data_IF_990763130525
#
_entry.id   IF_990763130525
#
_cell.length_a   1.000
_cell.length_b   1.000
_cell.length_c   1.000
_cell.angle_alpha   90.00
_cell.angle_beta   90.00
_cell.angle_gamma   90.00
#
_symmetry.space_group_name_H-M   'P 1'
#
loop_
_entity.id
_entity.type
_entity.pdbx_description
1 polymer ?
#
# COMPACT_ATOMS: atom_id res chain seq x y z
N UNK A 1 -16.89 25.51 -26.56
CA UNK A 1 -16.59 24.62 -26.46
C UNK A 1 -15.43 23.86 -24.92
N UNK A 2 -16.27 23.12 -24.16
CA UNK A 2 -16.14 22.38 -23.23
C UNK A 2 -14.67 21.90 -23.22
N UNK A 3 -13.76 22.38 -22.42
CA UNK A 3 -12.31 21.52 -22.56
C UNK A 3 -12.41 20.68 -21.39
N UNK A 4 -12.87 19.59 -21.31
CA UNK A 4 -12.80 18.62 -20.56
C UNK A 4 -11.15 18.63 -20.02
N UNK A 5 -10.47 19.08 -19.04
CA UNK A 5 -9.11 18.95 -18.56
C UNK A 5 -9.31 17.38 -17.73
N UNK A 6 -9.01 16.32 -18.50
CA UNK A 6 -9.42 14.78 -18.14
C UNK A 6 -8.01 15.02 -18.10
N UNK A 7 -7.19 15.58 -16.25
CA UNK A 7 -6.15 15.11 -16.01
C UNK A 7 -6.16 13.67 -15.91
N UNK A 8 -5.42 12.63 -16.16
CA UNK A 8 -5.20 11.35 -16.80
C UNK A 8 -4.05 11.42 -15.43
N UNK A 9 -4.77 11.74 -14.29
CA UNK A 9 -4.20 10.58 -13.19
C UNK A 9 -4.32 9.14 -12.73
N UNK A 10 -2.94 8.77 -13.19
CA UNK A 10 -2.86 6.92 -13.11
C UNK A 10 -3.70 7.14 -12.00
N UNK A 11 -4.48 5.81 -11.71
CA UNK A 11 -5.17 5.86 -10.56
C UNK A 11 -4.22 4.90 -9.64
N UNK A 12 -3.84 5.31 -8.73
CA UNK A 12 -2.72 5.12 -7.92
C UNK A 12 -3.65 4.19 -6.89
N UNK A 13 -4.45 4.26 -6.50
CA UNK A 13 -5.68 3.53 -5.01
C UNK A 13 -5.47 2.65 -5.79
N UNK A 14 -6.24 2.06 -7.04
CA UNK A 14 -6.14 0.99 -7.51
C UNK A 14 -5.31 -0.41 -7.64
N UNK A 15 -4.75 0.53 -8.37
CA UNK A 15 -2.98 0.15 -8.37
C UNK A 15 -2.58 -1.29 -7.21
N UNK A 16 -2.13 0.28 -6.08
CA UNK A 16 -2.18 -0.18 -4.83
C UNK A 16 -2.79 -1.68 -3.92
N UNK A 17 -4.99 -1.58 -4.29
CA UNK A 17 -6.01 -2.22 -4.14
C UNK A 17 -5.28 -3.65 -4.91
N UNK A 18 -5.02 -4.07 -5.88
CA UNK A 18 -4.71 -5.06 -6.61
C UNK A 18 -3.45 -5.14 -6.13
N UNK A 19 -2.49 -5.04 -5.71
CA UNK A 19 -1.04 -5.61 -5.12
C UNK A 19 -0.93 -6.00 -3.87
N UNK A 20 -1.74 -5.66 -3.08
CA UNK A 20 -2.46 -6.63 -1.71
C UNK A 20 -3.46 -7.46 -2.01
N UNK A 21 -4.33 -7.66 -2.78
CA UNK A 21 -5.16 -8.52 -3.17
C UNK A 21 -4.52 -9.63 -3.52
N UNK A 22 -3.65 -9.52 -4.46
CA UNK A 22 -2.32 -10.25 -4.84
C UNK A 22 -1.50 -10.84 -4.16
N UNK A 23 -0.72 -9.89 -3.08
CA UNK A 23 -0.15 -10.75 -1.78
C UNK A 23 -1.15 -11.54 -1.16
N UNK A 24 -1.91 -11.22 -0.80
CA UNK A 24 -3.02 -12.12 0.39
C UNK A 24 -2.56 -13.44 -0.35
N UNK A 25 -2.89 -14.01 -1.32
CA UNK A 25 -3.22 -14.85 -2.51
C UNK A 25 -1.56 -15.06 -2.35
N UNK A 26 -1.22 -14.87 -2.51
CA UNK A 26 0.76 -15.46 -3.16
C UNK A 26 1.03 -15.86 -1.65
N UNK A 27 1.03 -15.12 -0.24
CA UNK A 27 1.25 -15.31 1.33
C UNK A 27 0.60 -16.33 1.72
N UNK A 28 -0.72 -16.89 1.29
CA UNK A 28 -1.12 -18.12 1.73
C UNK A 28 -0.96 -19.56 1.20
N UNK A 29 -0.04 -18.96 0.00
CA UNK A 29 -0.50 -21.07 -0.38
C UNK A 29 1.40 -21.59 -1.00
N UNK A 30 2.07 -20.27 -0.64
CA UNK A 30 4.02 -21.09 -0.84
C UNK A 30 4.61 -20.63 -0.03
N UNK A 31 5.80 -21.14 0.15
CA UNK A 31 6.99 -20.47 0.60
C UNK A 31 7.77 -19.52 -0.18
N UNK A 32 7.61 -18.59 0.47
CA UNK A 32 7.53 -17.12 -0.35
C UNK A 32 8.29 -16.05 0.55
N UNK A 33 9.58 -15.58 -0.37
CA UNK A 33 10.16 -14.54 0.60
C UNK A 33 9.83 -13.17 -0.12
N UNK A 34 10.33 -12.28 0.57
CA UNK A 34 9.47 -10.85 0.14
C UNK A 34 10.50 -9.92 0.27
N UNK A 35 11.28 -9.11 -0.97
CA UNK A 35 11.98 -7.72 -0.87
C UNK A 35 11.44 -6.63 -1.46
N UNK A 36 11.24 -5.52 -0.46
CA UNK A 36 10.89 -4.05 -1.04
C UNK A 36 11.92 -3.54 -1.37
N UNK A 37 11.54 -2.80 -2.50
CA UNK A 37 12.63 -1.87 -3.20
C UNK A 37 12.13 -0.98 -3.46
N UNK A 38 12.62 0.85 -2.74
CA UNK A 38 11.65 1.51 -3.36
C UNK A 38 12.83 2.99 -3.69
N UNK A 39 12.29 3.80 -4.79
CA UNK A 39 12.73 4.44 -5.29
C UNK A 39 12.04 5.96 -5.43
N UNK A 40 12.49 7.00 -5.11
CA UNK A 40 11.97 8.27 -5.08
C UNK A 40 13.01 9.30 -5.98
N UNK A 41 12.04 10.09 -6.92
CA UNK A 41 13.05 11.55 -7.35
C UNK A 41 12.04 12.85 -6.73
N UNK A 42 12.69 13.21 -5.60
CA UNK A 42 11.94 14.09 -5.27
C UNK A 42 11.54 15.80 -6.14
N UNK A 43 10.83 16.43 -6.94
CA UNK A 43 10.79 17.78 -7.40
C UNK A 43 10.66 18.95 -6.43
N UNK A 44 9.46 18.83 -5.63
CA UNK A 44 8.88 20.03 -5.19
C UNK A 44 8.26 19.59 -3.24
N UNK A 45 8.44 20.06 -2.61
CA UNK A 45 7.44 20.03 -1.70
C UNK A 45 6.60 21.43 -1.42
N UNK A 46 5.52 21.16 -1.44
CA UNK A 46 4.16 22.19 -0.98
C UNK A 46 3.42 22.31 0.05
N UNK A 47 3.04 23.26 0.73
CA UNK A 47 2.25 23.52 1.52
C UNK A 47 1.05 24.66 1.59
N UNK A 48 0.01 23.90 1.73
CA UNK A 48 -1.43 24.55 1.54
C UNK A 48 -1.65 25.34 2.70
N UNK A 49 -2.32 26.90 2.56
CA UNK A 49 -2.85 28.12 2.99
C UNK A 49 -3.34 26.91 4.45
N UNK A 50 -3.55 27.90 5.84
CA UNK A 50 -4.28 27.30 6.77
C UNK A 50 -5.52 28.06 6.61
N UNK A 51 -5.93 29.41 5.74
CA UNK A 51 -7.04 30.07 5.86
C UNK A 51 -6.74 30.40 4.51
N UNK A 52 -8.12 31.20 3.86
CA UNK A 52 -8.61 31.33 2.63
C UNK A 52 -8.15 30.05 1.65
N UNK A 53 -8.42 29.19 1.79
CA UNK A 53 -8.56 28.11 1.35
C UNK A 53 -9.75 27.99 -0.17
N UNK A 54 -8.76 28.65 -1.27
CA UNK A 54 -9.57 28.42 -2.69
C UNK A 54 -9.74 27.32 -2.76
N UNK A 55 -11.62 26.31 -2.73
CA UNK A 55 -11.86 25.09 -3.05
C UNK A 55 -12.33 24.99 -4.51
N UNK A 56 -12.58 24.14 -4.91
CA UNK A 56 -12.96 24.09 -6.73
C UNK A 56 -14.63 24.21 -6.60
N UNK A 57 -15.37 24.78 -7.47
CA UNK A 57 -16.32 25.19 -7.34
C UNK A 57 -17.45 23.66 -7.29
N UNK A 58 -17.04 23.01 -8.22
CA UNK A 58 -17.30 22.03 -8.02
C UNK A 58 -17.63 20.80 -6.62
N UNK A 59 -16.99 21.25 -5.77
CA UNK A 59 -16.27 20.79 -4.83
C UNK A 59 -17.65 21.23 -3.67
N UNK A 60 -17.19 22.94 -3.56
CA UNK A 60 -19.16 23.36 -3.23
C UNK A 60 -19.90 23.20 -3.50
N UNK A 61 -20.33 22.98 -4.87
CA UNK A 61 -21.77 23.04 -5.33
C UNK A 61 -22.15 21.37 -4.63
N UNK A 62 -21.06 20.26 -4.40
CA UNK A 62 -21.40 18.82 -4.16
C UNK A 62 -21.93 18.99 -2.26
N UNK A 63 -21.37 19.80 -1.87
CA UNK A 63 -21.50 20.16 -0.76
C UNK A 63 -22.62 20.68 -0.57
N UNK A 64 -23.06 21.45 -1.27
CA UNK A 64 -24.08 22.23 -1.29
C UNK A 64 -25.47 21.47 -0.94
N UNK A 65 -25.55 20.52 -2.30
CA UNK A 65 -26.68 19.36 -2.12
C UNK A 65 -26.30 18.47 -1.16
N UNK A 66 -25.49 18.67 0.04
CA UNK A 66 -25.24 17.77 0.86
C UNK A 66 -26.56 18.26 2.18
N UNK A 67 -27.50 17.35 2.57
CA UNK A 67 -28.65 17.48 3.34
C UNK A 67 -27.98 17.62 4.93
N UNK A 68 -29.18 18.92 5.27
CA UNK A 68 -28.07 19.43 6.80
C UNK A 68 -28.44 18.53 7.66
N UNK A 69 -29.91 17.41 7.41
CA UNK A 69 -29.81 16.32 8.32
C UNK A 69 -28.94 15.24 7.53
N UNK A 70 -28.53 14.53 9.21
CA UNK A 70 -27.52 13.50 8.32
C UNK A 70 -28.25 12.74 7.52
N UNK A 71 -27.81 12.06 6.57
CA UNK A 71 -28.17 10.97 5.53
C UNK A 71 -26.80 10.56 5.21
N UNK A 72 -26.64 8.71 5.90
CA UNK A 72 -25.77 7.97 5.85
C UNK A 72 -25.11 7.91 4.22
N UNK A 73 -26.22 7.97 3.79
CA UNK A 73 -25.63 7.22 2.12
C UNK A 73 -25.35 8.42 1.17
N UNK A 74 -25.95 9.47 1.26
CA UNK A 74 -25.22 10.88 1.23
C UNK A 74 -24.26 11.06 1.21
N UNK A 75 -23.94 11.25 2.87
CA UNK A 75 -22.87 11.20 2.88
C UNK A 75 -21.32 10.91 3.00
N UNK A 76 -22.02 9.23 2.54
CA UNK A 76 -20.77 8.38 1.94
C UNK A 76 -20.96 8.52 0.26
N UNK A 77 -21.90 8.49 -0.30
CA UNK A 77 -21.13 9.16 -1.58
C UNK A 77 -20.22 10.21 -1.96
N UNK A 78 -20.47 11.35 -1.19
CA UNK A 78 -19.88 12.43 -1.29
C UNK A 78 -17.87 11.98 -0.89
N UNK A 79 -17.75 10.90 -0.05
CA UNK A 79 -16.24 10.16 0.52
C UNK A 79 -15.87 9.46 -0.38
N UNK A 80 -16.96 8.92 -0.73
CA UNK A 80 -16.30 8.37 -1.93
C UNK A 80 -16.12 8.80 -3.44
N UNK A 81 -16.58 9.94 -3.64
CA UNK A 81 -16.18 10.85 -4.92
C UNK A 81 -15.15 11.37 -4.60
N UNK A 82 -15.22 12.39 -3.45
CA UNK A 82 -13.47 13.14 -2.65
C UNK A 82 -12.77 12.97 -1.78
N UNK A 83 -12.74 11.36 -1.59
CA UNK A 83 -12.22 10.61 -0.68
C UNK A 83 -12.01 11.38 0.92
N UNK A 84 -11.27 10.31 1.72
CA UNK A 84 -11.54 11.10 3.17
C UNK A 84 -10.87 12.05 3.85
N UNK A 85 -9.45 12.52 3.19
CA UNK A 85 -8.41 13.58 3.31
C UNK A 85 -8.15 13.65 1.86
N UNK A 86 -7.69 15.65 2.20
CA UNK A 86 -7.14 16.17 1.49
C UNK A 86 -5.84 16.31 1.63
N UNK A 87 -4.73 17.07 0.96
CA UNK A 87 -3.54 16.73 1.62
C UNK A 87 -3.14 18.17 2.03
N UNK A 88 -2.19 18.20 2.98
CA UNK A 88 -1.99 20.12 3.59
C UNK A 88 -0.57 20.34 3.41
N UNK A 89 0.24 18.75 3.68
CA UNK A 89 1.68 18.93 3.10
C UNK A 89 1.57 17.61 2.06
N UNK A 90 2.90 18.56 1.13
CA UNK A 90 2.78 17.50 0.78
C UNK A 90 4.11 17.33 -0.24
N UNK A 91 5.17 15.98 -1.10
CA UNK A 91 5.96 16.69 -1.87
C UNK A 91 5.35 15.26 -3.13
N UNK A 92 5.96 16.79 -3.82
CA UNK A 92 5.54 15.49 -5.50
C UNK A 92 7.06 15.43 -6.47
N UNK A 93 6.88 15.00 -7.28
CA UNK A 93 7.84 13.86 -7.66
C UNK A 93 7.50 12.45 -8.74
N UNK A 94 8.20 11.56 -8.23
CA UNK A 94 8.11 10.50 -8.61
C UNK A 94 8.87 9.16 -8.08
N UNK A 95 7.98 8.12 -7.69
CA UNK A 95 8.01 7.25 -6.90
C UNK A 95 8.02 5.79 -7.42
N UNK A 96 8.57 4.58 -7.65
CA UNK A 96 8.77 3.39 -7.86
C UNK A 96 8.73 2.53 -6.35
N UNK A 97 7.72 1.23 -6.49
CA UNK A 97 7.68 0.47 -5.54
C UNK A 97 7.80 -0.78 -6.22
N UNK A 98 8.57 -1.70 -5.70
CA UNK A 98 9.08 -3.16 -6.49
C UNK A 98 8.79 -4.24 -5.99
N UNK A 99 7.72 -5.15 -5.39
CA UNK A 99 7.85 -6.24 -4.36
C UNK A 99 8.29 -7.72 -5.26
N UNK A 100 9.49 -8.03 -4.99
CA UNK A 100 10.01 -9.20 -5.37
C UNK A 100 9.29 -10.17 -4.17
N UNK A 101 9.17 -11.24 -5.38
CA UNK A 101 8.29 -12.48 -4.71
C UNK A 101 9.39 -13.78 -5.13
N UNK A 102 9.67 -13.82 -4.36
CA UNK A 102 10.79 -15.29 -3.98
C UNK A 102 10.53 -16.25 -3.99
N UNK A 103 11.15 -17.40 -4.28
CA UNK A 103 10.63 -18.73 -4.25
C UNK A 103 11.85 -19.37 -2.69
N UNK A 104 11.16 -19.92 -2.01
CA UNK A 104 12.64 -19.96 -0.76
C UNK A 104 13.05 -21.72 -1.18
N UNK A 105 12.46 -22.08 -1.95
CA UNK A 105 12.91 -23.58 -2.17
C UNK A 105 14.44 -23.14 -3.36
N UNK A 106 13.53 -22.65 -3.95
CA UNK A 106 15.09 -22.23 -5.22
C UNK A 106 16.29 -20.99 -4.86
N UNK A 107 15.79 -20.28 -3.55
CA UNK A 107 16.83 -19.40 -2.78
C UNK A 107 17.72 -20.76 -1.81
N UNK A 108 17.35 -21.31 -1.53
CA UNK A 108 18.15 -22.51 -1.01
C UNK A 108 18.72 -23.66 -1.52
N UNK A 109 18.08 -23.59 -2.57
CA UNK A 109 18.74 -24.66 -4.01
C UNK A 109 19.97 -23.97 -4.54
N UNK A 110 19.65 -23.08 -4.59
CA UNK A 110 20.88 -21.76 -5.49
C UNK A 110 21.60 -21.24 -4.87
N UNK A 111 21.49 -21.54 -3.22
CA UNK A 111 22.52 -21.21 -1.72
C UNK A 111 22.24 -19.24 -2.54
N UNK A 112 21.12 -18.55 -2.75
CA UNK A 112 21.17 -17.35 -2.44
C UNK A 112 20.59 -17.02 -1.84
N UNK A 113 21.22 -15.74 -0.84
CA UNK A 113 20.98 -14.87 -0.04
C UNK A 113 20.13 -14.09 -0.13
N UNK A 114 19.57 -13.26 0.77
CA UNK A 114 18.96 -12.13 0.85
C UNK A 114 20.01 -11.00 0.24
N UNK A 115 20.97 -10.90 0.74
CA UNK A 115 22.07 -10.01 0.45
C UNK A 115 22.71 -9.98 -0.88
N UNK A 116 22.62 -11.11 -1.75
CA UNK A 116 23.03 -11.57 -2.86
C UNK A 116 21.99 -10.92 -3.55
N UNK A 117 20.97 -10.67 -3.46
CA UNK A 117 19.45 -10.71 -4.59
C UNK A 117 19.19 -8.57 -4.04
N UNK A 118 19.96 -8.29 -2.83
CA UNK A 118 20.04 -6.95 -2.51
C UNK A 118 21.53 -6.46 -3.24
N UNK A 119 21.95 -6.86 -3.48
CA UNK A 119 23.38 -6.71 -4.07
C UNK A 119 23.25 -6.97 -5.44
N UNK A 120 22.45 -7.51 -6.12
CA UNK A 120 22.60 -7.49 -7.64
C UNK A 120 21.67 -6.86 -8.12
N UNK A 121 20.33 -6.04 -7.30
CA UNK A 121 19.70 -5.03 -7.27
C UNK A 121 20.15 -3.71 -7.38
N UNK A 122 21.20 -3.56 -6.60
CA UNK A 122 22.19 -2.36 -6.18
C UNK A 122 22.90 -1.84 -7.27
N UNK A 123 23.47 -3.42 -7.98
CA UNK A 123 24.44 -3.69 -8.65
C UNK A 123 23.93 -2.93 -10.22
N UNK A 124 22.50 -3.06 -10.40
CA UNK A 124 22.03 -3.17 -11.45
C UNK A 124 21.31 -1.81 -11.49
N UNK A 125 21.10 -0.94 -10.70
CA UNK A 125 20.79 0.46 -10.52
C UNK A 125 21.99 1.20 -10.40
N UNK A 126 22.88 0.84 -9.96
CA UNK A 126 24.92 1.83 -9.72
C UNK A 126 25.12 1.87 -10.88
N UNK A 127 25.53 0.75 -11.54
CA UNK A 127 26.06 0.78 -12.97
C UNK A 127 25.80 0.38 -14.30
N UNK A 128 24.84 0.76 -14.00
CA UNK A 128 23.33 0.31 -15.58
C UNK A 128 24.17 -0.77 -16.62
N UNK A 129 24.33 -1.74 -15.46
CA UNK A 129 24.80 -3.05 -16.70
C UNK A 129 23.78 -3.57 -17.01
N UNK A 130 23.11 -3.92 -18.07
CA UNK A 130 21.96 -4.85 -18.27
C UNK A 130 22.11 -6.31 -18.04
N UNK A 131 21.91 -7.09 -16.66
CA UNK A 131 21.72 -8.22 -16.70
C UNK A 131 21.31 -9.29 -17.80
N UNK A 132 20.55 -9.25 -18.36
CA UNK A 132 19.66 -10.07 -19.62
C UNK A 132 20.56 -9.46 -20.99
N UNK A 133 22.07 -8.90 -21.24
CA UNK A 133 22.05 -8.52 -22.72
C UNK A 133 24.03 -8.76 -22.20
N UNK A 134 24.90 -9.94 -21.65
CA UNK A 134 26.01 -10.17 -21.65
C UNK A 134 26.67 -11.41 -22.06
N UNK A 135 26.40 -11.39 -23.66
CA UNK A 135 27.07 -12.55 -24.78
C UNK A 135 28.55 -11.65 -25.06
N UNK A 136 29.63 -11.68 -24.29
CA UNK A 136 31.21 -11.41 -24.89
C UNK A 136 30.89 -10.18 -25.33
N UNK A 137 31.16 -9.13 -24.92
CA UNK A 137 31.56 -7.67 -25.54
C UNK A 137 32.07 -6.79 -24.06
N UNK A 138 33.36 -6.70 -24.05
CA UNK A 138 34.46 -5.82 -23.46
C UNK A 138 33.86 -5.52 -22.16
N UNK A 139 34.67 -5.41 -21.30
CA UNK A 139 35.70 -4.55 -20.02
C UNK A 139 34.95 -3.91 -19.09
N UNK A 140 33.56 -4.28 -18.67
CA UNK A 140 33.34 -3.99 -17.38
C UNK A 140 33.24 -4.92 -16.22
N UNK A 141 33.52 -4.78 -14.93
CA UNK A 141 33.77 -5.50 -14.21
C UNK A 141 32.32 -6.41 -13.65
N UNK A 142 32.72 -7.65 -14.11
CA UNK A 142 31.29 -8.65 -13.59
C UNK A 142 31.51 -8.63 -12.14
N UNK A 143 30.55 -8.71 -11.81
CA UNK A 143 30.02 -9.86 -10.36
C UNK A 143 28.99 -10.98 -11.28
N UNK A 144 29.31 -10.66 -12.64
CA UNK A 144 28.63 -11.87 -13.02
C UNK A 144 28.98 -13.56 -13.17
N UNK A 145 28.21 -13.99 -11.99
CA UNK A 145 28.08 -15.46 -11.50
C UNK A 145 27.20 -15.88 -10.82
N UNK A 146 26.62 -14.28 -9.63
CA UNK A 146 26.02 -14.54 -8.61
C UNK A 146 24.74 -13.77 -8.62
N UNK A 147 24.57 -12.78 -10.19
CA UNK A 147 22.88 -12.42 -10.21
C UNK A 147 22.78 -13.35 -11.76
N UNK A 148 23.57 -14.19 -12.43
CA UNK A 148 22.93 -14.96 -13.63
C UNK A 148 21.91 -15.83 -12.79
N UNK A 149 21.84 -16.16 -11.71
CA UNK A 149 21.32 -17.46 -10.88
C UNK A 149 19.43 -16.54 -10.40
N UNK A 150 19.67 -15.36 -10.40
CA UNK A 150 18.71 -14.27 -10.12
C UNK A 150 17.43 -14.39 -11.01
N UNK A 151 17.82 -14.08 -12.22
CA UNK A 151 17.29 -13.62 -13.49
C UNK A 151 16.91 -14.80 -14.62
N UNK A 152 17.07 -16.15 -14.42
CA UNK A 152 17.29 -17.20 -15.55
C UNK A 152 15.53 -17.19 -16.05
N UNK A 153 15.33 -17.82 -17.07
CA UNK A 153 14.23 -17.77 -17.92
C UNK A 153 12.74 -18.54 -17.17
N UNK A 154 11.72 -18.31 -17.81
CA UNK A 154 10.32 -18.77 -16.97
C UNK A 154 10.64 -20.60 -17.61
N UNK A 155 11.00 -21.18 -16.46
CA UNK A 155 10.71 -22.56 -16.80
C UNK A 155 10.50 -23.74 -15.86
N UNK A 156 9.92 -24.70 -15.84
CA UNK A 156 9.43 -25.97 -14.68
C UNK A 156 10.43 -26.37 -14.27
N UNK A 157 11.74 -26.18 -14.78
CA UNK A 157 13.09 -27.23 -14.52
C UNK A 157 13.44 -26.00 -13.48
N UNK A 158 13.92 -26.71 -11.75
CA UNK A 158 14.51 -26.25 -10.77
C UNK A 158 15.25 -25.32 -11.58
N UNK A 159 16.48 -26.37 -11.65
CA UNK A 159 17.82 -25.78 -11.71
C UNK A 159 17.89 -24.50 -12.84
N UNK A 160 17.33 -24.50 -14.12
CA UNK A 160 17.10 -23.39 -14.85
C UNK A 160 15.88 -22.07 -14.13
N UNK A 161 15.19 -22.78 -13.30
CA UNK A 161 13.99 -21.56 -12.75
C UNK A 161 15.08 -19.71 -12.29
N UNK A 162 14.41 -18.64 -12.54
CA UNK A 162 14.78 -18.15 -11.77
C UNK A 162 14.49 -17.58 -10.04
N UNK A 163 15.68 -17.15 -9.13
CA UNK A 163 15.30 -16.81 -7.90
C UNK A 163 13.62 -16.17 -7.69
N UNK A 164 13.63 -15.37 -8.92
CA UNK A 164 12.39 -14.28 -8.60
C UNK A 164 11.29 -15.14 -9.49
N UNK A 165 10.41 -15.31 -8.47
CA UNK A 165 9.23 -15.61 -9.36
C UNK A 165 7.79 -14.45 -9.74
N UNK A 166 8.25 -13.17 -9.36
CA UNK A 166 7.25 -12.53 -9.49
C UNK A 166 7.31 -11.48 -8.92
N UNK A 167 7.65 -10.01 -9.77
CA UNK A 167 7.60 -9.02 -9.02
C UNK A 167 6.35 -7.83 -9.26
N UNK A 168 5.58 -7.47 -8.01
CA UNK A 168 4.66 -6.12 -8.39
C UNK A 168 5.44 -4.95 -8.18
N UNK A 169 4.75 -4.30 -9.04
CA UNK A 169 5.38 -3.16 -9.48
C UNK A 169 4.16 -1.73 -9.25
N UNK A 170 4.67 -1.16 -8.64
CA UNK A 170 3.77 0.43 -8.65
C UNK A 170 4.51 1.45 -8.94
N UNK A 171 4.16 2.78 -9.49
CA UNK A 171 4.92 3.50 -10.63
C UNK A 171 3.81 4.82 -9.78
N UNK A 172 4.51 5.84 -9.77
CA UNK A 172 3.57 7.53 -9.69
C UNK A 172 4.93 8.22 -10.40
N UNK A 173 3.91 8.78 -11.06
CA UNK A 173 4.35 10.08 -11.70
C UNK A 173 5.63 9.73 -12.84
N UNK A 174 5.71 10.81 -13.70
CA UNK A 174 6.23 10.36 -14.88
C UNK A 174 5.32 10.21 -16.23
N UNK A 175 5.68 9.62 -17.33
CA UNK A 175 4.72 9.50 -18.36
C UNK A 175 4.19 8.00 -18.30
N UNK A 176 2.97 7.95 -18.87
CA UNK A 176 2.73 6.66 -18.95
C UNK A 176 3.23 5.37 -19.73
N UNK A 177 3.79 5.92 -20.51
CA UNK A 177 4.54 5.41 -21.72
C UNK A 177 5.81 4.89 -20.89
N UNK A 178 6.47 5.05 -20.07
CA UNK A 178 7.74 4.96 -20.21
C UNK A 178 7.64 4.24 -18.57
N UNK A 179 6.42 4.32 -17.67
CA UNK A 179 6.17 3.74 -16.51
C UNK A 179 5.51 1.72 -17.33
N UNK A 180 4.62 2.28 -18.13
CA UNK A 180 4.86 0.92 -18.90
C UNK A 180 5.79 -0.15 -19.63
N UNK A 181 7.01 0.37 -20.18
CA UNK A 181 8.22 0.12 -20.35
C UNK A 181 9.22 -0.65 -19.35
N UNK A 182 8.96 0.23 -18.06
CA UNK A 182 9.83 -0.20 -17.03
C UNK A 182 9.23 -1.44 -16.45
N UNK A 183 7.83 -1.53 -16.04
CA UNK A 183 7.34 -2.85 -15.38
C UNK A 183 7.44 -3.76 -16.51
N UNK A 184 7.34 -3.60 -17.70
CA UNK A 184 7.09 -4.06 -18.73
C UNK A 184 8.97 -5.03 -18.85
N UNK A 185 10.02 -4.50 -18.70
CA UNK A 185 11.22 -4.46 -18.84
C UNK A 185 10.83 -5.24 -17.24
N UNK A 186 10.73 -5.20 -15.82
CA UNK A 186 11.16 -5.85 -14.91
C UNK A 186 10.34 -7.03 -15.03
N UNK A 187 8.97 -7.04 -15.47
CA UNK A 187 7.99 -8.95 -15.54
C UNK A 187 9.12 -9.32 -16.22
N UNK A 188 9.94 -8.91 -17.24
CA UNK A 188 10.79 -10.27 -17.83
C UNK A 188 12.19 -10.30 -17.52
N UNK A 189 12.71 -9.21 -17.10
CA UNK A 189 14.20 -9.15 -16.18
C UNK A 189 14.18 -9.24 -14.99
N UNK A 190 13.66 -9.49 -14.44
CA UNK A 190 12.80 -9.54 -12.99
C UNK A 190 13.93 -8.12 -12.35
N UNK A 191 15.16 -7.31 -12.56
CA UNK A 191 15.99 -6.48 -12.13
C UNK A 191 15.62 -5.46 -13.15
N UNK A 192 15.47 -3.84 -12.06
CA UNK A 192 15.72 -2.85 -13.27
C UNK A 192 15.92 -2.27 -13.55
N UNK A 193 16.09 -2.15 -15.04
CA UNK A 193 17.29 -1.59 -15.91
C UNK A 193 17.55 -0.10 -15.41
N UNK A 194 18.71 0.61 -15.49
CA UNK A 194 19.17 1.74 -15.35
C UNK A 194 18.32 2.71 -16.30
N UNK A 195 18.59 2.31 -18.03
CA UNK A 195 18.19 2.97 -19.07
C UNK A 195 16.77 2.95 -18.77
N UNK A 196 15.52 2.07 -18.23
CA UNK A 196 14.59 2.63 -17.96
C UNK A 196 14.19 3.37 -16.79
N UNK A 197 14.92 2.94 -16.17
CA UNK A 197 14.94 4.32 -14.96
C UNK A 197 15.44 5.42 -15.38
N UNK A 198 16.40 5.73 -15.81
CA UNK A 198 16.85 7.48 -16.12
C UNK A 198 15.69 7.73 -17.12
N UNK A 199 14.93 6.67 -18.37
CA UNK A 199 13.99 7.98 -19.43
C UNK A 199 12.72 7.71 -18.50
N UNK A 200 12.12 6.82 -17.41
CA UNK A 200 11.15 7.02 -16.59
C UNK A 200 11.43 8.82 -16.01
N UNK A 201 12.42 8.65 -15.40
CA UNK A 201 12.94 10.05 -14.17
C UNK A 201 12.92 11.14 -15.15
N UNK A 202 13.32 11.16 -16.46
CA UNK A 202 13.65 12.19 -17.59
C UNK A 202 11.76 12.81 -17.28
N UNK A 203 11.16 12.10 -17.25
CA UNK A 203 9.37 12.33 -17.48
C UNK A 203 8.93 13.02 -16.07
N UNK A 204 9.76 12.06 -14.90
CA UNK A 204 8.86 13.01 -14.06
C UNK A 204 8.79 14.74 -13.70
N UNK A 205 9.63 15.32 -14.49
CA UNK A 205 9.77 16.79 -14.23
C UNK A 205 9.01 17.24 -14.75
N UNK A 206 8.10 16.68 -15.83
CA UNK A 206 7.16 17.21 -16.82
C UNK A 206 5.80 16.69 -15.94
N UNK A 207 6.05 15.58 -15.40
CA UNK A 207 4.32 14.67 -15.17
C UNK A 207 4.93 14.64 -13.86
N UNK A 208 5.06 14.59 -12.47
CA UNK A 208 5.04 14.96 -11.28
C UNK A 208 3.53 14.15 -10.97
N UNK A 209 4.09 13.21 -9.70
CA UNK A 209 2.58 13.03 -8.86
C UNK A 209 3.14 13.11 -7.68
N UNK A 210 2.16 13.28 -6.59
CA UNK A 210 2.11 13.13 -5.35
C UNK A 210 2.33 12.14 -4.83
N UNK A 211 4.02 12.00 -4.14
CA UNK A 211 4.91 10.71 -3.68
C UNK A 211 4.46 10.93 -2.68
N UNK A 212 4.29 12.07 -1.46
CA UNK A 212 4.19 11.61 0.03
C UNK A 212 3.05 13.18 0.18
N UNK A 213 2.13 12.57 1.15
CA UNK A 213 0.93 13.28 1.92
C UNK A 213 0.90 13.62 3.30
N UNK A 214 0.65 14.63 4.14
CA UNK A 214 0.60 14.51 5.24
C UNK A 214 -1.14 14.88 5.05
N UNK A 215 -1.84 14.36 5.33
CA UNK A 215 -3.32 14.19 5.30
C UNK A 215 -4.46 15.34 5.82
N UNK A 216 -4.89 15.68 5.79
CA UNK A 216 -6.12 17.05 6.51
C UNK A 216 -7.80 16.10 6.17
N UNK A 217 -8.12 16.13 7.57
CA UNK A 217 -9.75 15.46 7.24
C UNK A 217 -10.43 16.40 6.10
N UNK A 218 -11.33 15.73 5.06
CA UNK A 218 -11.79 16.77 4.22
C UNK A 218 -12.96 17.33 4.36
N UNK A 219 -13.50 16.89 5.59
CA UNK A 219 -14.55 18.57 5.98
C UNK A 219 -13.63 19.63 6.93
N UNK A 220 -12.41 19.39 6.48
CA UNK A 220 -11.71 21.12 7.04
C UNK A 220 -11.53 21.73 5.44
N UNK A 221 -11.80 21.05 4.07
CA UNK A 221 -11.71 21.80 3.30
C UNK A 221 -13.10 22.67 3.32
N UNK A 222 -13.69 22.48 3.74
CA UNK A 222 -15.06 23.69 3.61
C UNK A 222 -14.73 24.46 4.52
N UNK A 223 -14.91 25.65 3.47
CA UNK A 223 -14.66 27.22 4.52
C UNK A 223 -15.81 27.32 4.93
N UNK A 224 -15.20 28.33 6.13
CA UNK A 224 -16.71 28.58 7.55
C UNK A 224 -17.25 29.46 6.99
N UNK A 225 -17.01 30.53 6.00
CA UNK A 225 -17.80 31.56 5.61
C UNK A 225 -19.58 30.84 4.63
N UNK A 226 -19.00 29.49 4.03
CA UNK A 226 -19.85 28.64 3.20
C UNK A 226 -21.44 28.65 3.92
N UNK A 227 -22.07 28.77 3.43
CA UNK A 227 -23.74 28.46 4.10
C UNK A 227 -23.91 27.37 4.57
N UNK A 228 -24.44 27.11 5.52
CA UNK A 228 -24.71 26.02 6.69
C UNK A 228 -23.17 25.43 7.11
N UNK A 229 -22.21 25.48 6.53
CA UNK A 229 -20.98 24.94 6.93
C UNK A 229 -20.56 24.18 7.89
N UNK A 230 -21.14 24.55 9.01
CA UNK A 230 -20.79 24.13 10.57
C UNK A 230 -21.61 22.69 10.32
N UNK A 231 -23.12 22.72 9.79
CA UNK A 231 -23.89 21.42 10.06
C UNK A 231 -23.03 20.59 9.24
N UNK A 232 -22.84 20.86 7.94
CA UNK A 232 -22.40 20.03 7.02
C UNK A 232 -20.93 19.86 7.67
N UNK A 233 -19.36 20.10 8.24
CA UNK A 233 -19.04 19.65 8.87
C UNK A 233 -18.64 18.57 9.75
N UNK A 234 -19.88 18.88 10.59
CA UNK A 234 -20.09 18.13 12.07
C UNK A 234 -20.60 16.56 11.48
N UNK A 235 -21.37 16.97 10.34
CA UNK A 235 -21.95 15.62 9.40
C UNK A 235 -21.05 14.68 8.82
N UNK A 236 -20.44 15.28 8.11
CA UNK A 236 -18.85 14.57 7.50
C UNK A 236 -17.84 14.19 8.31
N UNK A 237 -17.92 14.78 9.52
CA UNK A 237 -17.08 14.36 10.79
C UNK A 237 -17.59 13.18 10.66
N UNK A 238 -18.95 12.90 11.44
CA UNK A 238 -19.83 12.06 11.73
C UNK A 238 -19.59 10.70 10.61
N UNK A 239 -20.46 11.24 9.06
CA UNK A 239 -19.66 10.18 8.46
C UNK A 239 -18.41 9.48 8.12
N UNK A 240 -17.09 10.39 8.07
CA UNK A 240 -16.27 9.42 8.07
C UNK A 240 -15.61 8.70 9.58
N UNK A 241 -16.28 8.56 10.85
CA UNK A 241 -16.43 7.91 11.88
C UNK A 241 -16.81 6.53 11.74
N UNK A 242 -18.37 7.02 11.28
CA UNK A 242 -19.02 5.47 10.36
C UNK A 242 -18.06 5.18 8.98
N UNK A 243 -17.79 5.28 8.06
CA UNK A 243 -17.19 5.34 7.05
C UNK A 243 -15.67 4.11 7.82
N UNK A 244 -14.68 4.70 8.28
CA UNK A 244 -13.88 3.83 8.69
C UNK A 244 -14.52 3.08 9.83
N UNK A 245 -15.59 2.74 10.66
CA UNK A 245 -15.95 1.54 11.48
C UNK A 245 -16.90 0.56 10.14
N UNK A 246 -17.64 1.38 8.94
CA UNK A 246 -17.97 -0.05 8.52
C UNK A 246 -16.49 -0.82 7.43
N UNK A 247 -15.55 -0.24 6.91
CA UNK A 247 -14.41 -0.57 6.40
C UNK A 247 -13.24 -1.35 7.57
N UNK A 248 -13.81 -1.46 8.88
CA UNK A 248 -12.66 -1.98 9.65
C UNK A 248 -12.77 -3.45 9.56
N UNK A 249 -11.67 -4.08 9.50
CA UNK A 249 -10.99 -5.17 10.15
C UNK A 249 -11.59 -5.63 11.43
N UNK A 250 -11.79 -4.91 12.10
CA UNK A 250 -12.61 -5.15 13.60
C UNK A 250 -13.77 -6.05 13.44
N UNK A 251 -14.59 -6.21 12.39
CA UNK A 251 -15.78 -7.62 12.09
C UNK A 251 -14.99 -8.97 11.72
N UNK A 252 -13.48 -8.96 11.60
CA UNK A 252 -13.06 -10.19 11.20
C UNK A 252 -12.29 -11.23 12.49
N UNK A 253 -12.57 -12.00 11.96
CA UNK A 253 -11.65 -12.94 13.10
C UNK A 253 -10.06 -13.00 12.99
N UNK A 254 -9.30 -13.22 13.74
CA UNK A 254 -7.53 -13.02 13.99
C UNK A 254 -7.35 -14.53 13.07
N UNK A 255 -5.80 -14.13 12.60
CA UNK A 255 -5.07 -14.70 11.76
C UNK A 255 -4.42 -15.68 12.72
N UNK A 256 -4.50 -17.01 12.60
CA UNK A 256 -2.98 -18.05 13.42
C UNK A 256 -1.55 -17.30 12.73
N UNK A 257 -1.01 -18.01 14.02
CA UNK A 257 0.71 -17.59 13.99
C UNK A 257 0.89 -16.38 13.49
N UNK A 258 0.23 -15.11 14.54
CA UNK A 258 1.16 -13.90 14.02
C UNK A 258 0.61 -13.01 12.26
N UNK A 259 -0.28 -13.93 11.62
CA UNK A 259 -1.14 -13.69 10.61
C UNK A 259 -1.52 -12.15 10.93
N UNK A 260 -1.29 -11.38 9.68
CA UNK A 260 -2.11 -10.03 9.77
C UNK A 260 -3.66 -10.26 8.78
N UNK A 261 -4.58 -9.47 9.65
CA UNK A 261 -5.72 -9.41 8.92
C UNK A 261 -6.19 -8.43 8.37
N UNK A 262 -6.73 -8.60 7.41
CA UNK A 262 -6.82 -7.34 7.06
C UNK A 262 -8.20 -7.33 6.03
N UNK A 263 -9.07 -6.45 5.56
CA UNK A 263 -10.49 -6.60 4.56
C UNK A 263 -10.12 -5.98 3.10
N UNK A 264 -10.95 -6.67 2.51
CA UNK A 264 -10.71 -6.42 1.02
C UNK A 264 -12.01 -6.50 0.21
N UNK A 265 -12.88 -5.06 -0.34
CA UNK A 265 -13.81 -5.28 -1.18
C UNK A 265 -15.00 -6.42 -0.26
N UNK A 266 -14.77 -5.66 1.40
CA UNK A 266 -15.72 -6.21 2.11
C UNK A 266 -15.44 -8.04 2.80
N UNK A 267 -14.36 -8.86 1.92
CA UNK A 267 -13.72 -10.06 2.77
C UNK A 267 -12.70 -9.69 3.31
N UNK A 268 -12.43 -10.55 4.58
CA UNK A 268 -12.10 -10.79 5.26
C UNK A 268 -10.61 -11.67 4.93
N UNK A 269 -9.37 -11.44 4.82
CA UNK A 269 -8.46 -12.19 3.93
C UNK A 269 -7.47 -12.02 5.21
N UNK A 270 -6.49 -13.06 5.33
CA UNK A 270 -4.85 -13.16 5.98
C UNK A 270 -3.98 -12.74 5.01
N UNK A 271 -2.93 -11.67 5.46
CA UNK A 271 -1.41 -11.98 5.45
C UNK A 271 -1.16 -12.79 6.21
N UNK A 272 0.17 -13.81 5.45
CA UNK A 272 0.54 -14.47 6.19
C UNK A 272 2.03 -14.38 7.06
N UNK A 273 2.89 -14.16 8.02
CA UNK A 273 3.91 -14.39 8.07
C UNK A 273 4.82 -15.15 7.20
N UNK A 274 6.37 -15.03 7.28
CA UNK A 274 7.27 -15.85 6.60
C UNK A 274 7.51 -16.82 7.67
N UNK A 275 7.21 -18.58 6.96
CA UNK A 275 6.97 -19.80 7.31
C UNK A 275 5.54 -20.27 7.48
N UNK A 276 4.71 -19.51 7.41
CA UNK A 276 2.72 -19.78 7.59
C UNK A 276 2.38 -19.60 6.49
N UNK A 277 1.88 -20.85 6.29
CA UNK A 277 0.57 -20.85 5.07
C UNK A 277 -0.75 -21.25 5.57
N UNK A 278 -1.51 -21.43 4.44
CA UNK A 278 -3.16 -21.75 4.27
C UNK A 278 -3.83 -20.85 4.97
N UNK A 279 -5.42 -20.52 5.08
CA UNK A 279 -6.32 -19.73 4.53
C UNK A 279 -6.35 -18.61 5.58
N UNK A 280 -5.97 -19.43 6.90
CA UNK A 280 -5.70 -18.56 8.21
C UNK A 280 -4.52 -18.27 8.60
N UNK A 281 -3.22 -18.62 7.99
CA UNK A 281 -2.02 -19.13 7.95
C UNK A 281 -1.78 -19.55 8.94
N UNK A 282 -2.57 -20.88 9.27
CA UNK A 282 -2.70 -22.27 9.85
C UNK A 282 -1.75 -22.81 10.04
N UNK A 283 -0.93 -23.11 8.73
CA UNK A 283 -0.12 -24.49 8.33
C UNK A 283 1.22 -23.41 8.91
N UNK A 284 2.21 -24.30 9.29
CA UNK A 284 3.30 -24.03 9.99
C UNK A 284 4.62 -24.73 8.92
N UNK A 285 5.14 -23.94 8.67
CA UNK A 285 6.73 -24.26 8.00
C UNK A 285 7.60 -24.60 9.19
N UNK A 286 8.27 -25.40 10.38
CA UNK A 286 9.05 -25.62 10.82
C UNK A 286 10.40 -25.25 9.92
N UNK A 287 10.78 -25.70 9.30
CA UNK A 287 12.48 -25.54 8.28
C UNK A 287 12.73 -24.13 8.40
N UNK A 288 11.47 -23.18 7.86
CA UNK A 288 11.51 -21.53 7.33
C UNK A 288 11.92 -21.37 8.87
N UNK A 289 10.88 -21.65 9.45
CA UNK A 289 10.66 -20.77 11.03
C UNK A 289 12.18 -21.47 11.93
N UNK A 290 13.09 -21.97 11.88
CA UNK A 290 14.13 -22.41 12.43
C UNK A 290 13.57 -22.85 14.08
N UNK A 291 12.10 -23.53 13.97
CA UNK A 291 12.18 -23.88 15.06
C UNK A 291 11.32 -23.07 16.30
N UNK A 292 11.24 -21.52 15.43
CA UNK A 292 10.53 -20.45 16.48
C UNK A 292 9.50 -20.41 16.57
N UNK A 293 8.52 -20.25 17.43
CA UNK A 293 7.16 -20.09 17.89
C UNK A 293 6.47 -18.72 17.24
N UNK A 294 5.35 -18.68 16.90
CA UNK A 294 4.79 -17.26 16.39
C UNK A 294 4.14 -16.89 18.11
N UNK A 295 3.85 -15.54 17.99
CA UNK A 295 3.35 -14.99 19.29
C UNK A 295 1.88 -14.86 18.54
N UNK A 296 0.97 -15.12 18.92
CA UNK A 296 -0.57 -15.16 18.64
C UNK A 296 -1.11 -13.78 18.60
N UNK A 297 -2.03 -14.09 17.76
CA UNK A 297 -2.47 -12.19 17.74
C UNK A 297 -3.99 -12.17 17.84
N UNK A 298 -4.75 -11.86 18.93
CA UNK A 298 -5.80 -11.29 18.86
C UNK A 298 -6.08 -10.13 17.64
N UNK A 299 -7.44 -10.35 17.24
CA UNK A 299 -7.73 -8.73 16.57
C UNK A 299 -8.82 -8.23 17.50
N UNK A 300 -8.84 -6.77 17.55
CA UNK A 300 -9.44 -5.82 18.03
C UNK A 300 -11.22 -6.19 17.59
N UNK A 301 -11.96 -6.22 18.55
CA UNK A 301 -13.46 -6.14 18.14
C UNK A 301 -13.69 -4.59 18.22
N UNK A 302 -14.91 -4.41 17.32
CA UNK A 302 -14.99 -3.04 17.05
C UNK A 302 -15.00 -2.12 18.04
N UNK A 303 -15.17 -1.05 18.17
CA UNK A 303 -15.58 0.14 19.08
C UNK A 303 -17.08 0.43 19.30
N UNK A 304 -17.47 0.61 20.44
CA UNK A 304 -18.94 0.59 21.29
C UNK A 304 -19.00 2.16 20.41
N UNK A 305 -20.65 2.31 20.31
CA UNK A 305 -20.93 3.89 20.00
C UNK A 305 -19.96 4.58 21.09
N UNK A 306 -20.05 5.55 21.63
CA UNK A 306 -19.68 6.95 22.18
C UNK A 306 -20.73 6.97 23.13
N UNK A 307 -20.29 6.73 24.44
CA UNK A 307 -21.26 6.92 25.54
C UNK A 307 -22.13 8.45 25.41
N UNK A 308 -22.94 8.76 25.88
CA UNK A 308 -23.52 10.17 26.23
C UNK A 308 -22.45 10.69 26.86
N UNK A 309 -22.31 12.28 26.91
CA UNK A 309 -21.34 13.34 27.38
C UNK A 309 -22.00 13.46 28.61
N UNK A 310 -20.81 13.09 29.75
CA UNK A 310 -21.04 13.40 31.40
C UNK A 310 -19.73 13.90 31.40
N UNK A 311 -19.27 15.10 32.07
CA UNK A 311 -18.58 15.90 32.75
C UNK A 311 -17.40 16.56 31.90
N UNK A 312 -17.98 16.51 30.66
CA UNK A 312 -17.43 17.16 29.77
C UNK A 312 -16.45 15.93 28.64
N UNK A 313 -16.68 14.68 29.07
CA UNK A 313 -16.46 13.37 28.43
C UNK A 313 -17.00 12.48 27.70
N UNK A 314 -16.92 11.81 27.50
CA UNK A 314 -17.00 10.57 26.46
C UNK A 314 -16.30 9.78 26.30
N UNK A 315 -16.84 8.31 26.40
CA UNK A 315 -16.01 6.93 26.12
C UNK A 315 -16.56 6.04 25.58
N UNK A 316 -15.88 5.50 24.94
CA UNK A 316 -16.13 3.97 24.02
C UNK A 316 -14.70 3.24 24.81
N UNK A 317 -15.35 2.09 24.26
CA UNK A 317 -14.97 0.38 24.86
C UNK A 317 -14.36 -0.32 23.32
N UNK A 318 -13.89 -1.35 23.49
CA UNK A 318 -13.49 -2.38 22.29
C UNK A 318 -12.98 -3.61 23.21
N UNK A 319 -13.30 -4.88 22.41
CA UNK A 319 -13.28 -6.29 23.11
C UNK A 319 -11.85 -6.65 22.78
N UNK A 320 -11.21 -7.37 22.92
CA UNK A 320 -9.88 -8.44 22.52
C UNK A 320 -10.81 -9.50 21.52
N UNK A 321 -10.90 -9.98 20.34
CA UNK A 321 -11.53 -11.27 20.25
C UNK A 321 -10.07 -12.04 20.15
N UNK A 322 -10.18 -13.13 21.18
CA UNK A 322 -8.88 -14.18 20.25
C UNK A 322 -9.83 -15.56 20.02
N UNK A 323 -10.74 -15.61 19.42
CA UNK A 323 -11.22 -16.55 18.79
C UNK A 323 -10.71 -17.60 17.64
N UNK A 324 -10.20 -18.81 17.99
CA UNK A 324 -9.12 -19.53 16.86
C UNK A 324 -7.82 -19.18 17.20
N UNK A 325 -7.57 -18.10 18.19
CA UNK A 325 -5.99 -18.28 18.59
C UNK A 325 -5.95 -18.30 19.83
N UNK A 326 -5.51 -19.76 20.51
CA UNK A 326 -5.16 -19.72 22.08
C UNK A 326 -3.90 -18.84 22.50
N UNK A 327 -4.55 -18.20 23.75
CA UNK A 327 -2.98 -17.01 24.36
C UNK A 327 -3.30 -16.19 23.19
N UNK A 328 -4.00 -15.68 22.07
CA UNK A 328 -3.67 -14.51 21.44
C UNK A 328 -3.99 -13.40 22.26
N UNK A 329 -2.91 -12.15 22.11
CA UNK A 329 -3.13 -11.17 22.54
C UNK A 329 -3.50 -9.69 21.69
N UNK A 330 -4.35 -8.55 22.29
CA UNK A 330 -4.54 -7.51 21.45
C UNK A 330 -3.11 -6.56 21.78
N UNK A 331 -2.69 -5.45 20.83
CA UNK A 331 -1.40 -4.72 21.12
C UNK A 331 -2.67 -3.36 20.94
N UNK A 332 -2.99 -2.49 22.06
CA UNK A 332 -3.84 -1.33 22.02
C UNK A 332 -4.57 -1.33 23.55
N UNK A 333 -5.29 0.14 23.03
CA UNK A 333 -6.01 0.52 24.36
C UNK A 333 -7.46 -0.20 24.35
N UNK A 334 -7.59 -0.76 25.36
CA UNK A 334 -9.09 -1.13 25.51
C UNK A 334 -10.44 -0.17 25.41
N UNK A 335 -9.79 1.40 26.13
CA UNK A 335 -10.92 2.44 26.05
C UNK A 335 -10.46 3.54 25.35
N UNK A 336 -11.28 4.31 25.24
CA UNK A 336 -11.03 5.80 24.21
C UNK A 336 -11.92 6.72 24.94
N UNK A 337 -11.51 7.79 25.24
CA UNK A 337 -12.04 8.73 25.92
C UNK A 337 -11.60 10.15 24.82
N UNK A 338 -12.83 11.22 24.73
CA UNK A 338 -12.61 12.20 24.20
C UNK A 338 -13.77 13.42 24.66
N UNK A 339 -13.58 14.60 24.33
CA UNK A 339 -14.07 15.86 24.55
C UNK A 339 -15.36 15.80 24.05
N UNK A 340 -16.15 15.93 25.11
CA UNK A 340 -17.76 16.86 24.23
C UNK A 340 -18.09 17.73 25.31
#
# INVERSE_FOLDING_TARGET
GMVISASVGFDTKTEKNNIIKQLSEITTTKRKTFMRVKGRVELATYRMRQRGLEVSSTFLDDVDALPLTYEKGQYFAFLEDYGTHFTKNGKSGGEYELIYIMNEDILKLKKVTESTVKDCVEIGLKYGIQLSQLGDAEGHIKPVGKCDSITDKPTDDKDTRGVIDKVLIAVRGGSPATAVAMKSQLTKDGILDYTQYVEWAKTVSTLPALIHSDPEPIYNAIPLDFPDAQPRRDNLRRALDDYVAEYSVCKCQPCQNGGTVIQIDGECKCMCSPGTEGVACQIVDMEMVKGKSFEQLGNWGCWTPWSPCSGRRRKRTRTCNTRGVPNGICKGDTTSEDYC
#
